data_IF_729699608064
#
_entry.id   IF_729699608064
#
_cell.length_a   1.000
_cell.length_b   1.000
_cell.length_c   1.000
_cell.angle_alpha   90.00
_cell.angle_beta   90.00
_cell.angle_gamma   90.00
#
_symmetry.space_group_name_H-M   'P 1'
#
loop_
_entity.id
_entity.type
_entity.pdbx_description
1 polymer ?
#
# COMPACT_ATOMS: atom_id res chain seq x y z
N UNK A 1 -12.48 -20.15 1.81
CA UNK A 1 -13.91 -20.33 0.89
C UNK A 1 -12.97 -20.81 -0.27
N UNK A 2 -12.61 -22.02 -0.65
CA UNK A 2 -12.09 -22.34 -1.64
C UNK A 2 -13.11 -23.59 -2.60
N UNK A 3 -13.84 -24.37 -1.93
CA UNK A 3 -14.48 -25.44 -2.25
C UNK A 3 -15.22 -25.21 -3.12
N UNK A 4 -16.31 -24.03 -2.94
CA UNK A 4 -17.91 -23.64 -3.97
C UNK A 4 -17.51 -22.92 -5.21
N UNK A 5 -16.42 -22.80 -5.87
CA UNK A 5 -16.40 -22.34 -7.12
C UNK A 5 -16.23 -23.24 -8.33
N UNK A 6 -17.25 -22.69 -8.92
CA UNK A 6 -18.08 -23.99 -10.69
C UNK A 6 -16.47 -23.87 -11.35
N UNK A 7 -16.63 -24.47 -12.28
CA UNK A 7 -14.95 -24.24 -13.94
C UNK A 7 -15.66 -23.48 -14.19
N UNK A 8 -16.71 -22.31 -14.09
CA UNK A 8 -16.71 -21.23 -14.78
C UNK A 8 -16.47 -19.70 -13.92
N UNK A 9 -16.90 -20.03 -12.92
CA UNK A 9 -16.04 -19.08 -11.77
C UNK A 9 -14.44 -19.10 -11.86
N UNK A 10 -14.18 -20.28 -11.17
CA UNK A 10 -12.50 -20.14 -11.35
C UNK A 10 -11.97 -19.93 -12.87
N UNK A 11 -12.50 -20.19 -14.08
CA UNK A 11 -12.13 -19.42 -15.50
C UNK A 11 -12.30 -17.77 -15.12
N UNK A 12 -13.20 -17.10 -14.65
CA UNK A 12 -13.50 -15.78 -14.29
C UNK A 12 -12.39 -15.15 -13.41
N UNK A 13 -12.30 -16.10 -12.31
CA UNK A 13 -11.30 -15.34 -11.11
C UNK A 13 -9.88 -15.60 -12.16
N UNK A 14 -9.20 -16.32 -13.03
CA UNK A 14 -8.23 -16.36 -13.34
C UNK A 14 -8.26 -15.03 -14.85
N UNK A 15 -9.63 -14.71 -15.38
CA UNK A 15 -9.24 -13.74 -15.67
C UNK A 15 -9.14 -12.25 -15.51
N UNK A 16 -10.05 -12.21 -14.22
CA UNK A 16 -9.41 -11.03 -13.77
C UNK A 16 -8.28 -11.10 -12.43
N UNK A 17 -7.71 -12.11 -12.42
CA UNK A 17 -6.44 -11.77 -11.75
C UNK A 17 -5.60 -11.40 -13.16
N UNK A 18 -5.18 -11.75 -13.94
CA UNK A 18 -4.57 -11.79 -15.16
C UNK A 18 -4.95 -10.24 -15.67
N UNK A 19 -5.83 -9.68 -15.61
CA UNK A 19 -6.43 -8.09 -15.62
C UNK A 19 -5.91 -7.47 -14.55
N UNK A 20 -6.13 -7.84 -13.58
CA UNK A 20 -5.72 -7.13 -12.43
C UNK A 20 -4.10 -7.21 -12.39
N UNK A 21 -3.07 -8.00 -13.18
CA UNK A 21 -1.73 -8.15 -13.58
C UNK A 21 -1.49 -6.96 -14.08
N UNK A 22 -2.02 -7.05 -15.17
CA UNK A 22 -1.78 -6.09 -16.54
C UNK A 22 -1.92 -4.53 -16.12
N UNK A 23 -3.02 -4.02 -15.33
CA UNK A 23 -3.19 -2.81 -14.81
C UNK A 23 -2.02 -2.35 -13.67
N UNK A 24 -1.60 -3.36 -12.80
CA UNK A 24 -0.53 -3.25 -11.83
C UNK A 24 0.70 -2.79 -12.42
N UNK A 25 0.93 -3.65 -13.64
CA UNK A 25 2.33 -3.44 -14.36
C UNK A 25 2.44 -2.21 -14.89
N UNK A 26 1.14 -1.79 -15.84
CA UNK A 26 0.88 -0.25 -16.27
C UNK A 26 0.93 0.79 -15.27
N UNK A 27 0.71 0.21 -14.16
CA UNK A 27 0.47 1.63 -13.21
C UNK A 27 2.30 1.69 -12.92
N UNK A 28 3.51 0.63 -12.85
CA UNK A 28 4.49 0.81 -12.53
C UNK A 28 5.01 1.05 -13.48
N UNK A 29 4.89 1.06 -14.69
CA UNK A 29 5.41 1.90 -16.24
C UNK A 29 5.94 2.83 -16.05
N UNK A 30 4.56 3.92 -15.85
CA UNK A 30 4.12 4.65 -15.38
C UNK A 30 5.00 5.47 -14.77
N UNK A 31 5.22 5.33 -14.01
CA UNK A 31 6.15 5.65 -12.95
C UNK A 31 7.83 5.69 -13.35
N UNK A 32 8.08 4.98 -14.40
CA UNK A 32 9.10 5.10 -15.66
C UNK A 32 9.18 6.24 -16.61
N UNK A 33 7.60 6.28 -17.22
CA UNK A 33 7.58 7.36 -18.67
C UNK A 33 7.62 8.75 -17.50
N UNK A 34 6.99 9.06 -16.57
CA UNK A 34 6.86 10.09 -16.10
C UNK A 34 9.00 10.38 -15.58
N UNK A 35 9.19 9.30 -15.22
CA UNK A 35 10.96 9.30 -14.73
C UNK A 35 11.81 9.60 -16.13
N UNK A 36 11.22 9.45 -17.44
CA UNK A 36 11.72 10.24 -18.94
C UNK A 36 11.50 11.48 -18.79
N UNK A 37 10.07 11.59 -19.05
CA UNK A 37 9.99 12.88 -19.12
C UNK A 37 10.13 14.08 -18.13
N UNK A 38 10.54 13.89 -16.72
CA UNK A 38 11.23 14.78 -16.01
C UNK A 38 12.87 14.64 -16.11
N UNK A 39 13.51 13.70 -16.82
CA UNK A 39 14.43 13.75 -17.47
C UNK A 39 14.76 14.72 -18.77
N UNK A 40 14.07 14.45 -19.60
CA UNK A 40 13.75 15.09 -20.73
C UNK A 40 13.42 17.09 -20.46
N UNK A 41 13.06 17.06 -19.28
CA UNK A 41 12.69 18.15 -18.60
C UNK A 41 13.92 18.85 -17.14
N UNK A 42 14.93 18.39 -16.99
CA UNK A 42 16.40 18.35 -16.79
C UNK A 42 16.31 18.73 -15.53
N UNK A 43 15.17 17.69 -15.03
CA UNK A 43 14.35 17.24 -13.39
C UNK A 43 15.20 16.39 -12.54
N UNK A 44 15.48 15.07 -13.86
CA UNK A 44 16.34 14.22 -13.29
C UNK A 44 17.66 13.90 -14.29
N UNK A 45 18.45 13.44 -13.76
CA UNK A 45 19.63 13.04 -14.96
C UNK A 45 19.37 11.47 -15.24
N UNK A 46 19.92 11.40 -16.72
CA UNK A 46 19.93 9.75 -17.28
C UNK A 46 20.11 8.36 -15.95
N UNK A 47 21.47 8.78 -14.81
CA UNK A 47 21.66 8.11 -13.79
C UNK A 47 20.18 7.68 -12.98
N UNK A 48 19.43 8.99 -12.43
CA UNK A 48 18.47 8.63 -11.91
C UNK A 48 17.11 8.15 -12.51
N UNK A 49 17.17 7.58 -13.80
CA UNK A 49 16.09 7.28 -14.64
C UNK A 49 16.63 5.75 -14.64
N UNK A 50 17.74 5.56 -14.79
CA UNK A 50 18.68 3.78 -15.24
C UNK A 50 18.36 3.73 -13.54
N UNK A 51 18.77 4.13 -12.50
CA UNK A 51 18.24 3.55 -11.14
C UNK A 51 16.54 3.25 -10.77
N UNK A 52 15.69 4.19 -11.31
CA UNK A 52 14.61 3.99 -11.34
C UNK A 52 14.18 2.83 -12.21
N UNK A 53 14.39 2.58 -13.51
CA UNK A 53 14.72 1.03 -13.80
C UNK A 53 15.32 -0.14 -13.37
N UNK A 54 16.28 -0.02 -12.59
CA UNK A 54 16.78 -0.55 -12.01
C UNK A 54 15.66 -0.75 -10.72
N UNK A 55 14.97 -0.04 -9.72
CA UNK A 55 14.55 -0.58 -8.78
C UNK A 55 13.31 -1.18 -9.39
N UNK A 56 12.52 -1.13 -10.69
CA UNK A 56 11.17 -1.46 -11.25
C UNK A 56 11.59 -3.18 -11.09
N UNK A 57 12.82 -3.59 -12.10
CA UNK A 57 12.87 -4.96 -12.81
C UNK A 57 12.99 -5.26 -11.68
N UNK A 58 13.88 -4.76 -9.91
CA UNK A 58 14.76 -5.84 -9.33
C UNK A 58 13.47 -6.26 -7.89
N UNK A 59 12.28 -5.24 -7.80
CA UNK A 59 11.66 -4.77 -6.69
C UNK A 59 10.55 -5.16 -7.80
N UNK A 60 9.81 -3.80 -8.40
CA UNK A 60 8.11 -3.72 -8.29
C UNK A 60 7.87 -5.47 -9.08
N UNK A 61 8.57 -5.70 -10.06
CA UNK A 61 8.57 -6.31 -11.41
C UNK A 61 8.27 -7.88 -10.33
N UNK A 62 9.40 -8.14 -9.58
CA UNK A 62 9.29 -9.65 -8.75
C UNK A 62 8.73 -9.66 -7.70
N UNK A 63 7.81 -8.28 -7.00
CA UNK A 63 6.77 -8.30 -5.90
C UNK A 63 5.36 -8.57 -6.37
N UNK A 64 5.44 -7.83 -7.93
CA UNK A 64 3.82 -8.09 -8.52
C UNK A 64 4.16 -9.70 -9.47
N UNK A 65 5.26 -10.35 -9.36
CA UNK A 65 4.92 -11.53 -10.08
C UNK A 65 5.39 -12.28 -8.96
N UNK A 66 5.49 -12.50 -7.91
CA UNK A 66 5.24 -13.39 -6.72
C UNK A 66 3.76 -13.12 -6.56
N UNK A 67 3.30 -12.22 -6.20
CA UNK A 67 1.96 -11.73 -6.11
C UNK A 67 1.09 -12.73 -7.25
N UNK A 68 1.77 -12.90 -8.22
CA UNK A 68 0.58 -13.88 -9.15
C UNK A 68 1.15 -15.83 -9.20
N UNK A 69 2.72 -15.35 -9.04
CA UNK A 69 3.07 -16.92 -8.98
C UNK A 69 2.62 -17.59 -8.17
N UNK A 70 2.72 -16.77 -6.71
CA UNK A 70 2.78 -17.82 -4.94
C UNK A 70 2.10 -17.48 -4.74
N UNK A 71 0.64 -16.66 -4.98
CA UNK A 71 -0.94 -16.06 -4.40
C UNK A 71 -1.96 -17.49 -5.28
N UNK A 72 -3.13 -17.54 -4.43
CA UNK A 72 -4.20 -18.30 -5.59
C UNK A 72 -4.65 -17.04 -6.11
N UNK A 73 -5.02 -17.28 -7.20
CA UNK A 73 -5.07 -16.26 -8.09
C UNK A 73 -7.14 -15.83 -7.52
N UNK A 74 -7.60 -16.21 -6.62
CA UNK A 74 -8.43 -15.25 -5.71
C UNK A 74 -8.18 -14.32 -4.89
N UNK A 75 -6.82 -14.77 -4.30
CA UNK A 75 -6.33 -13.70 -3.35
C UNK A 75 -6.31 -12.11 -3.95
N UNK A 76 -5.18 -12.86 -5.39
CA UNK A 76 -4.89 -12.00 -6.34
C UNK A 76 -6.17 -11.01 -6.97
N UNK A 77 -6.96 -11.49 -7.15
CA UNK A 77 -8.35 -10.65 -7.38
C UNK A 77 -9.10 -9.66 -6.08
N UNK A 78 -9.20 -10.32 -4.88
CA UNK A 78 -9.39 -9.78 -3.67
C UNK A 78 -8.14 -8.63 -3.22
N UNK A 79 -7.55 -9.11 -3.30
CA UNK A 79 -6.11 -7.77 -3.45
C UNK A 79 -6.33 -6.79 -4.39
N UNK A 80 -6.32 -7.13 -5.19
CA UNK A 80 -6.57 -5.78 -6.55
C UNK A 80 -8.10 -4.94 -6.05
N UNK A 81 -8.89 -5.57 -5.80
CA UNK A 81 -10.25 -5.35 -5.56
C UNK A 81 -10.38 -4.32 -4.70
N UNK A 82 -9.82 -4.51 -3.09
CA UNK A 82 -9.09 -3.78 -2.11
C UNK A 82 -8.19 -2.74 -2.61
N UNK A 83 -7.58 -2.83 -3.32
CA UNK A 83 -6.50 -1.74 -3.61
C UNK A 83 -6.84 -0.65 -5.11
N UNK A 84 -8.39 -1.32 -5.49
CA UNK A 84 -8.89 0.24 -6.04
C UNK A 84 -8.49 -0.44 -8.02
N UNK A 85 -7.09 -1.52 -8.07
CA UNK A 85 -6.93 -1.77 -9.08
C UNK A 85 -7.56 -2.15 -10.06
N UNK A 86 -8.92 -3.10 -9.24
CA UNK A 86 -10.14 -3.71 -10.14
C UNK A 86 -11.32 -2.97 -9.36
N UNK A 87 -12.12 -2.84 -10.46
CA UNK A 87 -13.33 -1.78 -9.92
C UNK A 87 -14.55 -3.01 -9.68
N UNK A 88 -16.00 -2.05 -9.52
CA UNK A 88 -17.13 -2.89 -9.79
C UNK A 88 -18.21 -3.10 -10.94
N UNK A 89 -17.30 -2.49 -12.38
CA UNK A 89 -17.17 -2.69 -13.32
C UNK A 89 -16.72 -3.83 -13.88
N UNK A 90 -15.39 -4.02 -13.60
CA UNK A 90 -14.69 -5.44 -13.74
C UNK A 90 -15.14 -6.75 -13.66
N UNK A 91 -15.79 -6.67 -12.13
CA UNK A 91 -16.59 -7.45 -11.39
C UNK A 91 -18.14 -8.02 -12.30
N UNK A 92 -18.66 -6.78 -12.62
CA UNK A 92 -20.29 -7.22 -13.07
C UNK A 92 -20.34 -8.42 -13.82
N UNK A 93 -19.98 -8.95 -14.39
CA UNK A 93 -19.86 -10.12 -15.39
C UNK A 93 -19.74 -11.49 -14.33
N UNK A 94 -19.15 -11.40 -13.27
CA UNK A 94 -18.69 -12.61 -12.43
C UNK A 94 -20.17 -13.02 -11.74
N UNK A 95 -20.25 -14.18 -11.31
CA UNK A 95 -21.26 -14.84 -10.56
C UNK A 95 -21.35 -13.90 -9.34
N UNK A 96 -22.42 -14.16 -8.90
CA UNK A 96 -22.86 -13.40 -7.17
C UNK A 96 -22.02 -14.18 -6.27
N UNK A 97 -21.69 -15.25 -6.51
CA UNK A 97 -20.73 -16.05 -5.26
C UNK A 97 -19.62 -15.18 -5.17
N UNK A 98 -18.87 -14.92 -6.26
CA UNK A 98 -17.46 -14.17 -6.81
C UNK A 98 -17.69 -12.99 -6.48
N UNK A 99 -18.66 -12.17 -7.18
CA UNK A 99 -18.63 -10.72 -6.30
C UNK A 99 -19.21 -11.16 -4.92
N UNK A 100 -19.79 -11.67 -4.42
CA UNK A 100 -19.91 -11.46 -2.59
C UNK A 100 -19.22 -11.79 -2.14
N UNK A 101 -18.03 -12.56 -2.66
CA UNK A 101 -16.98 -13.20 -1.93
C UNK A 101 -16.11 -12.04 -1.82
N UNK A 102 -15.72 -11.43 -3.03
CA UNK A 102 -14.63 -9.99 -3.40
C UNK A 102 -14.99 -9.59 -2.19
N UNK A 103 -16.55 -8.58 -2.13
CA UNK A 103 -17.16 -7.42 -1.35
C UNK A 103 -16.51 -8.21 0.00
N UNK A 104 -17.43 -9.72 0.44
CA UNK A 104 -17.28 -9.81 1.89
C UNK A 104 -15.30 -9.75 2.34
N UNK A 105 -14.44 -9.72 1.24
CA UNK A 105 -13.40 -9.79 1.96
C UNK A 105 -12.36 -8.21 1.72
N UNK A 106 -13.08 -7.16 1.37
CA UNK A 106 -12.99 -6.04 1.03
C UNK A 106 -13.40 -5.23 3.05
N UNK A 107 -14.83 -5.86 2.48
CA UNK A 107 -15.28 -5.38 4.20
C UNK A 107 -14.54 -5.75 5.27
N UNK A 108 -14.09 -6.95 5.67
CA UNK A 108 -13.39 -7.70 6.72
C UNK A 108 -11.59 -7.14 6.79
N UNK A 109 -11.49 -6.83 5.21
CA UNK A 109 -9.90 -6.39 5.59
C UNK A 109 -9.76 -4.49 6.24
N UNK A 110 -11.08 -4.15 5.20
CA UNK A 110 -11.61 -2.49 6.01
C UNK A 110 -11.51 -2.72 7.41
N UNK A 111 -12.18 -3.58 7.97
CA UNK A 111 -12.53 -3.70 9.25
C UNK A 111 -11.21 -3.66 10.21
N UNK A 112 -10.62 -4.75 10.20
CA UNK A 112 -9.31 -4.62 10.33
C UNK A 112 -8.30 -3.75 10.00
N UNK A 113 -8.00 -3.08 9.26
CA UNK A 113 -7.05 -1.53 8.89
C UNK A 113 -7.76 -1.16 10.09
N UNK A 114 -8.90 -0.45 10.70
CA UNK A 114 -9.59 0.27 11.43
C UNK A 114 -9.21 -0.08 12.27
N UNK A 115 -9.15 -1.22 13.28
CA UNK A 115 -8.76 -2.16 14.45
C UNK A 115 -7.21 -2.27 14.89
N UNK A 116 -6.07 -1.88 13.42
CA UNK A 116 -4.87 -1.76 13.98
C UNK A 116 -4.22 -0.36 13.98
N UNK A 117 -5.24 1.04 13.27
CA UNK A 117 -5.26 2.37 13.55
C UNK A 117 -5.51 2.49 15.15
N UNK A 118 -6.51 1.77 15.80
CA UNK A 118 -7.52 2.00 17.09
C UNK A 118 -5.86 1.17 18.34
N UNK A 119 -5.42 0.69 18.01
CA UNK A 119 -4.78 -0.27 18.91
C UNK A 119 -3.55 0.49 18.49
N UNK A 120 -2.78 0.82 18.11
CA UNK A 120 -1.78 1.64 17.45
C UNK A 120 -1.51 2.97 18.04
N UNK A 121 -2.40 3.49 17.87
CA UNK A 121 -3.29 4.76 18.63
C UNK A 121 -2.78 5.08 20.09
N UNK A 122 -3.79 3.47 20.82
CA UNK A 122 -3.78 3.18 21.96
C UNK A 122 -1.97 3.18 22.49
N UNK A 123 -1.67 2.13 22.00
CA UNK A 123 -0.28 1.88 21.83
C UNK A 123 0.52 3.35 22.06
N UNK A 124 0.35 3.95 21.47
CA UNK A 124 0.91 5.34 21.28
C UNK A 124 1.20 6.39 23.03
N UNK A 125 -0.02 6.40 23.08
CA UNK A 125 -0.62 6.77 24.51
C UNK A 125 -0.07 6.21 25.37
N UNK A 126 -0.21 5.32 25.57
CA UNK A 126 0.53 4.70 26.93
C UNK A 126 2.14 4.74 27.04
N UNK A 127 2.91 5.17 25.81
CA UNK A 127 4.12 5.16 26.00
C UNK A 127 4.15 6.82 26.46
N UNK A 128 3.60 7.75 26.85
CA UNK A 128 3.54 8.89 27.23
C UNK A 128 3.01 9.02 28.38
N UNK A 129 3.13 7.83 29.31
CA UNK A 129 3.00 8.22 30.90
C UNK A 129 4.71 9.22 31.49
N UNK A 130 4.13 10.23 31.86
CA UNK A 130 5.64 11.05 32.47
C UNK A 130 5.75 9.92 33.89
N UNK A 131 6.76 9.31 33.58
CA UNK A 131 7.32 8.92 35.21
C UNK A 131 7.38 9.86 36.20
N UNK A 132 6.86 9.60 37.34
CA UNK A 132 6.68 9.98 38.27
C UNK A 132 7.94 10.40 38.91
N UNK A 133 8.68 11.68 38.71
CA UNK A 133 9.61 12.23 39.10
C UNK A 133 9.81 11.87 41.06
N UNK A 134 10.13 11.12 41.36
CA UNK A 134 10.33 11.29 42.81
C UNK A 134 11.18 12.77 42.91
N UNK A 135 10.65 12.97 43.79
CA UNK A 135 10.56 14.15 44.58
C UNK A 135 12.15 14.37 45.44
N UNK A 136 13.71 14.53 44.86
CA UNK A 136 14.65 14.87 45.49
C UNK A 136 15.85 15.22 44.73
N UNK A 137 16.91 16.40 45.18
CA UNK A 137 17.50 17.36 44.66
C UNK A 137 17.49 17.98 43.49
N UNK A 138 17.53 19.22 44.16
CA UNK A 138 17.97 19.95 43.03
C UNK A 138 19.58 20.39 42.42
N UNK A 139 20.11 19.99 41.58
CA UNK A 139 21.73 19.80 40.92
C UNK A 139 21.32 20.78 39.96
N UNK A 140 21.91 22.33 40.22
CA UNK A 140 22.33 23.34 39.24
C UNK A 140 23.31 22.90 38.11
N UNK A 141 23.22 22.89 37.23
CA UNK A 141 24.07 22.97 36.28
C UNK A 141 23.65 23.47 35.01
N UNK A 142 24.90 24.28 34.68
CA UNK A 142 24.80 25.22 33.47
C UNK A 142 24.45 24.81 31.76
N UNK A 143 23.65 25.41 31.18
CA UNK A 143 24.10 25.59 29.72
C UNK A 143 24.68 24.38 28.75
N UNK A 144 23.86 23.68 27.41
CA UNK A 144 24.11 24.31 26.28
C UNK A 144 23.15 23.51 25.70
N UNK A 145 22.81 24.27 24.28
CA UNK A 145 21.36 24.02 23.68
C UNK A 145 21.30 22.74 22.45
N UNK A 146 20.13 22.52 22.31
CA UNK A 146 19.68 22.00 20.93
C UNK A 146 18.16 22.37 21.02
N UNK A 147 17.27 22.63 20.59
CA UNK A 147 15.75 23.23 20.42
C UNK A 147 15.92 22.57 19.19
N UNK A 148 14.60 21.36 19.52
CA UNK A 148 13.93 20.21 18.56
C UNK A 148 12.76 20.95 18.37
N UNK A 149 13.14 21.79 16.82
CA UNK A 149 12.31 22.29 16.06
C UNK A 149 11.37 21.04 15.96
N UNK A 150 10.51 20.91 15.68
CA UNK A 150 8.97 20.01 15.55
C UNK A 150 7.49 20.44 15.04
N UNK A 151 7.73 21.46 14.97
CA UNK A 151 6.38 22.37 14.66
C UNK A 151 6.96 22.86 12.43
N UNK A 152 7.43 22.17 12.11
CA UNK A 152 7.60 22.72 10.42
C UNK A 152 7.46 22.01 9.38
N UNK A 153 6.25 21.54 8.67
CA UNK A 153 6.24 20.82 7.35
C UNK A 153 5.13 20.78 7.24
N UNK A 154 3.62 21.60 7.13
CA UNK A 154 3.41 21.62 5.39
C UNK A 154 2.57 20.69 4.95
N UNK A 155 0.95 20.81 5.30
CA UNK A 155 -0.31 21.55 4.55
C UNK A 155 0.52 21.76 3.16
N UNK A 156 0.47 20.90 1.97
CA UNK A 156 0.41 21.27 0.48
C UNK A 156 -0.23 20.05 -0.06
N UNK A 157 -1.42 20.01 0.06
CA UNK A 157 -2.05 18.91 -0.72
C UNK A 157 -3.85 19.20 -1.23
N UNK A 158 -4.39 19.74 -1.89
CA UNK A 158 -5.37 20.25 -2.49
C UNK A 158 -5.20 21.22 -3.60
N UNK A 159 -4.84 20.46 -4.39
CA UNK A 159 -5.30 20.81 -6.03
C UNK A 159 -5.02 19.86 -7.03
#
# INVERSE_FOLDING_TARGET
MHGDFTKSDRKRIRELADLAWDRRLRLELRKIAVAMEEMENGRLTPIDVTDRIHIFHDGAVRDLCNQVSTSLPWTAVCRAYFDGVLTNEDIIDASSNVRDGILRFAASFAKLARERETTESARSRRRCSPTPHASGVVVMWHKRGRRCDRDRLCRAALL
#
